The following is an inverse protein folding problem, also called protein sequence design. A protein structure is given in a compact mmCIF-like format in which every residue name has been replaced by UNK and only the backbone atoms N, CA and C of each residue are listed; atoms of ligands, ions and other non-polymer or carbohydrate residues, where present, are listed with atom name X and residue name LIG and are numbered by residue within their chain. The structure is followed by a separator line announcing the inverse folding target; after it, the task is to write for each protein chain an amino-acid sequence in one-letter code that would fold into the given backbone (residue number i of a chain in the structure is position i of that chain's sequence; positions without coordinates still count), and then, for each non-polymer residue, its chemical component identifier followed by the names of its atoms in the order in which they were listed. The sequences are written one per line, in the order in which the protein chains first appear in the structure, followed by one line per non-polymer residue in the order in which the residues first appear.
data_IF_238617031418
#
_entry.id   IF_238617031418
#
_cell.length_a   1.000
_cell.length_b   1.000
_cell.length_c   1.000
_cell.angle_alpha   90.00
_cell.angle_beta   90.00
_cell.angle_gamma   90.00
#
_symmetry.space_group_name_H-M   'P 1'
#
loop_
_entity.id
_entity.type
_entity.pdbx_description
1 polymer ?
#
# COMPACT_ATOMS: atom_id res chain seq x y z
N UNK A 1 22.39 -8.60 -17.60
CA UNK A 1 21.05 -9.05 -17.36
C UNK A 1 21.33 -9.09 -16.23
N UNK A 2 19.76 -8.49 -15.78
CA UNK A 2 19.65 -7.72 -14.12
C UNK A 2 18.72 -8.52 -14.04
N UNK A 3 19.63 -9.62 -12.94
CA UNK A 3 18.88 -10.39 -12.13
C UNK A 3 17.91 -10.08 -11.02
N UNK A 4 16.22 -9.84 -11.19
CA UNK A 4 15.55 -10.17 -9.87
C UNK A 4 15.75 -10.71 -9.06
N UNK A 5 15.92 -10.18 -8.03
CA UNK A 5 16.14 -11.14 -6.65
C UNK A 5 15.21 -10.88 -5.42
N UNK A 6 14.49 -10.34 -5.98
CA UNK A 6 13.06 -9.39 -4.75
C UNK A 6 12.13 -11.12 -4.34
N UNK A 7 11.88 -11.08 -3.26
CA UNK A 7 11.05 -12.31 -2.37
C UNK A 7 9.69 -11.70 -1.87
N UNK A 8 8.95 -12.20 -2.57
CA UNK A 8 7.70 -12.12 -2.47
C UNK A 8 7.36 -12.71 -1.39
N UNK A 9 6.40 -11.87 -0.35
CA UNK A 9 5.98 -12.84 0.99
C UNK A 9 4.54 -13.11 1.06
N UNK A 10 3.50 -14.14 1.92
CA UNK A 10 2.40 -13.89 2.13
C UNK A 10 1.60 -14.45 0.65
N UNK A 11 1.88 -15.26 0.11
CA UNK A 11 1.69 -15.87 -1.37
C UNK A 11 1.69 -14.88 -2.81
N UNK A 12 2.19 -13.46 -2.34
CA UNK A 12 2.80 -12.62 -3.02
C UNK A 12 3.43 -13.63 -4.46
N UNK A 13 3.06 -12.98 -5.74
CA UNK A 13 3.73 -13.77 -6.84
C UNK A 13 4.98 -12.67 -7.83
N UNK A 14 6.22 -13.38 -7.63
CA UNK A 14 7.33 -12.46 -8.51
C UNK A 14 6.98 -12.30 -9.81
N UNK A 15 6.84 -11.17 -10.18
CA UNK A 15 6.47 -10.56 -11.87
C UNK A 15 7.62 -10.14 -12.14
N UNK A 16 8.69 -11.08 -13.22
CA UNK A 16 10.16 -11.50 -13.44
C UNK A 16 10.26 -10.06 -14.12
N UNK A 17 9.82 -9.81 -15.70
CA UNK A 17 9.54 -9.21 -16.00
C UNK A 17 9.35 -7.62 -15.58
N UNK A 18 8.89 -6.80 -14.73
CA UNK A 18 9.10 -5.91 -14.07
C UNK A 18 9.61 -5.80 -12.90
N UNK A 19 9.93 -6.91 -12.01
CA UNK A 19 10.92 -7.14 -10.98
C UNK A 19 9.95 -6.60 -9.70
N UNK A 20 8.55 -6.90 -9.98
CA UNK A 20 7.85 -6.24 -8.76
C UNK A 20 6.71 -7.47 -8.19
N UNK A 21 6.55 -7.34 -6.88
CA UNK A 21 5.13 -8.63 -6.39
C UNK A 21 3.98 -7.94 -6.05
N UNK A 22 3.21 -9.34 -7.27
CA UNK A 22 1.79 -9.24 -7.28
C UNK A 22 0.97 -9.54 -6.26
N UNK A 23 1.16 -8.72 -5.31
CA UNK A 23 0.37 -9.12 -3.85
C UNK A 23 -0.62 -9.97 -3.77
N UNK A 24 -1.17 -10.49 -2.76
CA UNK A 24 -2.66 -11.36 -2.82
C UNK A 24 -3.16 -10.42 -2.01
N UNK A 25 -5.17 -10.49 -2.33
CA UNK A 25 -5.38 -9.79 -1.59
C UNK A 25 -5.72 -9.60 0.22
N UNK A 26 -5.26 -8.50 0.49
CA UNK A 26 -5.49 -7.76 2.26
C UNK A 26 -3.70 -7.49 2.45
N UNK A 27 -2.56 -7.46 1.48
CA UNK A 27 -1.31 -7.63 1.55
C UNK A 27 -0.97 -6.34 0.58
N UNK A 28 0.08 -5.54 1.07
CA UNK A 28 0.64 -4.04 0.56
C UNK A 28 1.99 -4.56 0.43
N UNK A 29 2.79 -3.28 -0.04
CA UNK A 29 4.25 -2.91 -0.32
C UNK A 29 5.38 -3.74 -1.13
N UNK A 30 6.63 -3.38 -1.38
CA UNK A 30 6.96 -4.00 -2.86
C UNK A 30 7.51 -5.53 -2.50
N UNK A 31 7.42 -5.92 -1.37
CA UNK A 31 7.55 -7.71 -1.03
C UNK A 31 6.29 -8.17 -0.57
N UNK A 32 5.28 -7.49 -0.40
CA UNK A 32 3.72 -7.89 -0.13
C UNK A 32 4.01 -8.46 1.66
N UNK A 33 4.98 -7.37 2.27
CA UNK A 33 5.12 -8.02 4.03
C UNK A 33 4.07 -7.22 4.74
N UNK A 34 2.99 -6.44 4.37
CA UNK A 34 2.60 -5.43 5.14
C UNK A 34 0.96 -5.76 4.89
N UNK A 35 0.14 -5.77 5.76
CA UNK A 35 -1.25 -5.61 5.52
C UNK A 35 -1.94 -4.37 5.15
N UNK A 36 -2.23 -4.20 3.77
CA UNK A 36 -3.06 -3.57 3.31
C UNK A 36 -4.40 -3.48 4.17
N UNK A 37 -3.70 -2.12 4.73
CA UNK A 37 -5.33 -1.36 6.10
C UNK A 37 -5.10 -0.08 6.06
N UNK A 38 -5.68 0.59 6.83
CA UNK A 38 -5.36 2.08 7.20
C UNK A 38 -4.95 2.08 8.73
N UNK A 39 -3.79 2.43 8.97
CA UNK A 39 -3.01 2.52 9.79
C UNK A 39 -3.86 3.52 11.25
N UNK A 40 -4.71 4.80 10.88
CA UNK A 40 -5.14 5.62 11.52
C UNK A 40 -6.33 5.64 11.76
N UNK A 41 -7.42 5.77 12.63
CA UNK A 41 -8.55 5.81 13.25
C UNK A 41 -9.29 6.34 12.35
N UNK A 42 -8.86 8.08 12.01
CA UNK A 42 -9.58 8.89 10.85
C UNK A 42 -9.83 8.95 9.77
N UNK A 43 -9.00 7.74 8.99
CA UNK A 43 -9.23 7.72 7.68
C UNK A 43 -10.82 7.27 7.37
N UNK A 44 -11.26 7.83 6.58
CA UNK A 44 -12.93 7.89 5.73
C UNK A 44 -13.61 8.32 6.66
N UNK A 45 -13.53 9.22 8.34
CA UNK A 45 -14.24 9.90 8.52
C UNK A 45 -13.88 11.05 8.76
N UNK A 46 -15.43 12.44 9.75
CA UNK A 46 -15.24 13.31 9.73
C UNK A 46 -15.62 13.75 11.63
N UNK A 47 -14.92 14.85 11.98
CA UNK A 47 -13.51 15.16 11.77
C UNK A 47 -12.29 14.65 11.41
N UNK A 48 -11.28 14.45 10.16
CA UNK A 48 -10.82 13.62 10.58
C UNK A 48 -10.06 13.58 8.48
N UNK A 49 -9.82 12.42 8.06
CA UNK A 49 -9.07 12.30 6.47
C UNK A 49 -10.86 11.71 5.66
N UNK A 50 -11.81 12.40 5.28
CA UNK A 50 -13.32 11.90 5.07
C UNK A 50 -13.32 11.11 4.00
N UNK A 51 -12.12 11.32 2.95
CA UNK A 51 -12.18 11.08 1.32
C UNK A 51 -10.65 11.04 1.05
N UNK A 52 -10.73 10.28 -0.33
CA UNK A 52 -9.56 10.21 -0.88
C UNK A 52 -9.17 12.08 -1.58
N UNK A 53 -10.15 12.44 -1.27
CA UNK A 53 -9.35 14.12 -0.67
C UNK A 53 -7.91 14.16 -0.44
N UNK A 54 -8.08 13.94 0.95
CA UNK A 54 -7.38 14.05 1.91
C UNK A 54 -5.94 13.14 1.54
N UNK A 55 -5.97 12.71 0.41
CA UNK A 55 -4.72 11.55 0.28
C UNK A 55 -3.81 11.88 0.13
N UNK A 56 -3.53 13.62 -0.21
CA UNK A 56 -2.45 14.34 -0.74
C UNK A 56 -2.13 15.01 0.09
N UNK A 57 -2.53 15.39 1.74
CA UNK A 57 -2.11 16.07 2.92
C UNK A 57 -1.04 15.67 3.45
N UNK A 58 -0.33 16.70 4.14
CA UNK A 58 1.02 16.38 4.95
C UNK A 58 2.15 15.47 3.92
N UNK A 59 1.72 16.29 2.78
CA UNK A 59 3.33 15.80 1.65
C UNK A 59 2.96 14.10 1.03
N UNK A 60 1.65 13.97 1.02
CA UNK A 60 1.02 12.41 0.77
C UNK A 60 1.64 11.35 2.23
N UNK A 61 1.81 11.73 3.02
CA UNK A 61 1.75 10.90 4.22
C UNK A 61 0.55 9.71 4.68
N UNK A 62 -0.63 10.76 4.38
CA UNK A 62 -2.34 10.42 4.44
C UNK A 62 -2.27 9.17 3.96
N UNK A 63 -1.96 8.87 1.95
CA UNK A 63 -2.23 8.19 1.55
C UNK A 63 -1.21 7.19 1.70
N UNK A 64 -0.12 7.49 1.66
CA UNK A 64 1.21 6.65 1.50
C UNK A 64 1.56 5.71 2.86
N UNK A 65 0.92 6.36 4.65
CA UNK A 65 1.35 5.75 5.48
C UNK A 65 0.15 5.41 6.27
N UNK A 66 -0.91 6.25 6.32
CA UNK A 66 -1.94 6.68 7.58
C UNK A 66 -3.46 5.75 6.99
N UNK A 67 -3.25 6.34 5.95
CA UNK A 67 -4.63 5.99 4.92
C UNK A 67 -4.76 4.87 3.78
N UNK A 68 -3.77 4.08 3.60
CA UNK A 68 -3.29 3.67 2.65
C UNK A 68 -4.80 2.82 1.78
N UNK A 69 -5.22 2.01 2.53
CA UNK A 69 -7.09 1.36 1.77
C UNK A 69 -7.42 2.39 1.53
N UNK A 70 -8.04 3.80 2.12
CA UNK A 70 -8.82 4.13 2.08
C UNK A 70 -8.04 4.87 0.50
N UNK A 71 -6.71 5.10 0.78
CA UNK A 71 -6.69 5.80 -0.89
C UNK A 71 -6.35 5.00 -1.93
N UNK A 72 -6.44 3.39 -1.55
CA UNK A 72 -6.06 2.50 -2.63
C UNK A 72 -4.32 3.11 -2.91
N UNK A 73 -3.65 3.24 -1.85
CA UNK A 73 -2.19 3.00 -2.25
C UNK A 73 -1.55 1.67 -1.35
N UNK A 74 -2.22 0.70 -1.17
CA UNK A 74 -1.80 -0.74 -1.56
C UNK A 74 -2.03 -0.66 -2.76
#
# INVERSE_FOLDING_TARGET
DATCNLKCLNCGKLNKTSCECLCADGWDSPDCSRICRDEHERCGVNPGFPSKASCSLNKQAVGKKHCRKMCGSC
#
